data_IF_517865487562
#
_entry.id   IF_517865487562
#
_cell.length_a   1.000
_cell.length_b   1.000
_cell.length_c   1.000
_cell.angle_alpha   90.00
_cell.angle_beta   90.00
_cell.angle_gamma   90.00
#
_symmetry.space_group_name_H-M   'P 1'
#
loop_
_entity.id
_entity.type
_entity.pdbx_description
1 polymer ?
#
# COMPACT_ATOMS: atom_id res chain seq x y z
N UNK A 1 1.70 -3.19 6.10
CA UNK A 1 1.59 -3.92 4.89
C UNK A 1 3.39 -3.48 4.46
N UNK A 2 3.87 -5.13 4.79
CA UNK A 2 5.45 -5.30 4.57
C UNK A 2 5.45 -6.94 4.11
N UNK A 3 6.23 -6.60 3.31
CA UNK A 3 6.31 -7.87 2.66
C UNK A 3 7.20 -8.62 3.55
N UNK A 4 8.13 -7.96 4.35
CA UNK A 4 9.16 -8.63 5.25
C UNK A 4 8.27 -9.75 5.92
N UNK A 5 6.49 -9.66 6.19
CA UNK A 5 5.84 -10.78 6.90
C UNK A 5 6.26 -12.48 5.79
N UNK A 6 6.48 -12.03 5.26
CA UNK A 6 7.28 -13.50 4.50
C UNK A 6 8.05 -14.13 5.02
N UNK A 7 8.85 -13.72 5.72
CA UNK A 7 10.33 -14.29 6.50
C UNK A 7 10.10 -14.18 8.49
N UNK A 8 8.41 -13.94 8.59
CA UNK A 8 8.65 -14.12 10.05
C UNK A 8 7.57 -15.47 10.28
N UNK A 9 7.35 -16.53 11.27
CA UNK A 9 7.40 -17.18 11.92
C UNK A 9 5.53 -16.79 11.67
N UNK A 10 5.03 -16.16 12.03
CA UNK A 10 3.75 -15.57 11.89
C UNK A 10 3.61 -15.12 10.68
N UNK A 11 3.94 -15.52 9.07
CA UNK A 11 4.50 -15.00 8.85
C UNK A 11 2.92 -15.23 7.41
N UNK A 12 3.45 -14.19 5.86
CA UNK A 12 2.74 -14.94 4.64
C UNK A 12 3.82 -16.37 4.26
N UNK A 13 2.84 -17.52 3.84
CA UNK A 13 3.10 -18.40 3.74
C UNK A 13 2.74 -18.66 2.28
N UNK A 14 1.90 -17.79 1.41
CA UNK A 14 1.96 -17.51 -0.19
C UNK A 14 1.33 -16.36 -0.28
N UNK A 15 2.05 -16.16 -1.99
CA UNK A 15 1.60 -14.64 -2.55
C UNK A 15 0.09 -14.46 -2.23
N UNK A 16 -1.14 -15.59 -2.31
CA UNK A 16 -2.37 -14.98 -2.05
C UNK A 16 -2.71 -14.30 -0.80
N UNK A 17 -2.34 -14.89 0.28
CA UNK A 17 -2.10 -14.14 2.06
C UNK A 17 -1.43 -12.54 1.55
N UNK A 18 -0.74 -12.07 0.74
CA UNK A 18 -0.30 -11.05 0.74
C UNK A 18 -0.97 -10.35 -0.07
N UNK A 19 -1.69 -11.09 -0.98
CA UNK A 19 -2.62 -10.01 -1.89
C UNK A 19 -4.06 -9.97 -0.89
N UNK A 20 -4.23 -10.64 0.40
CA UNK A 20 -5.90 -10.59 0.60
C UNK A 20 -5.11 -9.94 1.56
N UNK A 21 -4.40 -9.87 1.96
CA UNK A 21 -4.00 -8.61 3.24
C UNK A 21 -3.58 -7.47 2.75
N UNK A 22 -3.23 -7.01 1.69
CA UNK A 22 -3.23 -5.47 0.69
C UNK A 22 -4.75 -4.99 0.48
N UNK A 23 -5.70 -5.72 -0.11
CA UNK A 23 -6.63 -6.07 -0.74
C UNK A 23 -7.12 -5.17 0.24
N UNK A 24 -7.76 -6.14 1.24
CA UNK A 24 -8.77 -5.79 3.01
C UNK A 24 -8.49 -4.46 3.63
N UNK A 25 -7.01 -4.36 3.27
CA UNK A 25 -6.42 -2.90 4.03
C UNK A 25 -6.43 -2.19 2.73
N UNK A 26 -6.75 -2.12 1.46
CA UNK A 26 -6.88 -1.10 0.92
C UNK A 26 -8.53 -1.07 0.72
N UNK A 27 -9.36 -2.17 0.49
CA UNK A 27 -10.81 -1.43 0.59
C UNK A 27 -11.40 -0.85 1.70
N UNK A 28 -10.88 -1.53 2.77
CA UNK A 28 -11.48 -0.93 4.64
C UNK A 28 -10.87 0.93 4.17
N UNK A 29 -9.42 1.28 3.86
CA UNK A 29 -9.29 2.46 4.09
C UNK A 29 -9.92 3.28 3.13
N UNK A 30 -10.04 2.81 1.49
CA UNK A 30 -10.60 3.32 0.67
C UNK A 30 -12.36 3.51 0.96
N UNK A 31 -13.26 2.78 1.61
CA UNK A 31 -14.52 2.97 1.88
C UNK A 31 -14.27 4.02 3.30
N UNK A 32 -13.25 4.28 3.57
CA UNK A 32 -13.04 5.63 4.89
C UNK A 32 -13.15 6.69 4.23
N UNK A 33 -12.16 6.76 2.92
CA UNK A 33 -11.91 7.66 2.12
C UNK A 33 -12.88 8.76 1.60
N UNK A 34 -14.22 7.93 1.70
CA UNK A 34 -15.53 9.15 1.17
C UNK A 34 -15.23 9.87 2.43
N UNK A 35 -14.97 9.84 3.63
CA UNK A 35 -15.48 11.23 4.59
C UNK A 35 -13.78 11.51 5.30
N UNK A 36 -12.73 10.32 5.15
CA UNK A 36 -11.55 11.11 5.75
C UNK A 36 -10.17 10.13 5.28
N UNK A 37 -9.52 10.45 3.80
CA UNK A 37 -8.95 10.09 3.33
C UNK A 37 -7.56 9.35 4.12
N UNK A 38 -7.08 8.58 3.87
CA UNK A 38 -5.45 7.90 4.31
C UNK A 38 -4.82 7.34 3.81
N UNK A 39 -3.41 7.34 3.87
CA UNK A 39 -2.17 6.75 3.26
C UNK A 39 -1.94 5.22 3.41
N UNK A 40 -1.79 4.55 2.55
CA UNK A 40 -1.48 3.55 2.59
C UNK A 40 0.39 2.91 2.24
N UNK A 41 1.14 2.57 3.15
CA UNK A 41 2.40 2.01 2.89
C UNK A 41 2.43 1.01 2.42
N UNK A 42 3.40 0.36 1.54
CA UNK A 42 3.21 -1.08 0.66
C UNK A 42 4.95 -1.07 0.81
N UNK A 43 5.56 -1.96 1.30
CA UNK A 43 6.49 -2.18 2.10
C UNK A 43 7.46 -3.55 1.57
N UNK A 44 8.64 -2.93 0.43
CA UNK A 44 8.63 -4.25 -1.00
C UNK A 44 9.79 -4.40 -0.60
N UNK A 45 10.41 -5.45 -0.74
CA UNK A 45 12.02 -6.56 -1.10
C UNK A 45 12.34 -6.96 -2.38
N UNK A 46 12.96 -6.47 -2.69
CA UNK A 46 13.82 -7.54 -4.15
C UNK A 46 13.65 -8.50 -3.88
N UNK A 47 14.94 -9.24 -2.68
CA UNK A 47 14.83 -10.81 -2.58
C UNK A 47 13.47 -11.12 -2.19
N UNK A 48 12.39 -10.81 -2.17
CA UNK A 48 11.28 -11.32 -1.54
C UNK A 48 9.96 -11.24 -2.71
N UNK A 49 9.65 -10.07 -2.54
CA UNK A 49 8.73 -10.14 -3.67
C UNK A 49 9.32 -10.14 -5.12
N UNK A 50 10.14 -10.16 -5.55
CA UNK A 50 10.88 -10.81 -6.74
C UNK A 50 10.56 -12.09 -7.29
N UNK A 51 10.37 -12.65 -6.59
CA UNK A 51 10.89 -14.38 -6.65
C UNK A 51 9.10 -14.16 -7.68
N UNK A 52 9.18 -14.76 -8.70
CA UNK A 52 7.94 -15.37 -9.67
C UNK A 52 6.53 -15.75 -8.83
N UNK A 53 6.92 -16.50 -8.04
CA UNK A 53 5.72 -16.80 -7.19
C UNK A 53 5.02 -16.05 -6.64
N UNK A 54 5.77 -14.40 -6.20
CA UNK A 54 5.12 -13.59 -5.05
C UNK A 54 5.25 -12.68 -6.09
N UNK A 55 5.52 -12.00 -7.28
CA UNK A 55 5.27 -11.01 -7.97
C UNK A 55 4.19 -11.19 -8.91
N UNK A 56 3.30 -12.20 -8.98
CA UNK A 56 1.73 -12.19 -9.32
C UNK A 56 0.81 -11.83 -8.30
N UNK A 57 1.00 -11.59 -6.87
CA UNK A 57 0.09 -10.93 -6.42
C UNK A 57 0.41 -9.57 -5.69
N UNK A 58 1.41 -8.67 -6.07
CA UNK A 58 2.21 -7.46 -6.04
C UNK A 58 1.04 -6.90 -7.79
N UNK A 59 0.87 -7.92 -8.53
CA UNK A 59 0.82 -7.99 -9.82
C UNK A 59 -0.62 -7.55 -10.12
N UNK A 60 -1.45 -8.34 -9.21
CA UNK A 60 -2.76 -8.70 -8.31
C UNK A 60 -3.37 -7.17 -7.92
N UNK A 61 -2.32 -6.93 -6.37
CA UNK A 61 -3.24 -5.97 -5.86
C UNK A 61 -3.28 -4.63 -6.70
N UNK A 62 -1.83 -4.17 -7.39
CA UNK A 62 -2.05 -2.90 -8.47
C UNK A 62 -3.42 -2.98 -9.22
N UNK A 63 -3.64 -4.16 -10.23
CA UNK A 63 -4.66 -4.57 -11.06
C UNK A 63 -6.30 -3.67 -9.99
N UNK A 64 -6.36 -4.69 -8.69
CA UNK A 64 -7.40 -4.27 -7.68
C UNK A 64 -7.21 -2.54 -7.58
N UNK A 65 -6.59 -2.06 -7.38
CA UNK A 65 -6.62 -0.75 -6.85
C UNK A 65 -6.74 0.05 -8.55
N UNK A 66 -6.45 -0.30 -9.35
CA UNK A 66 -6.38 0.59 -10.25
C UNK A 66 -8.12 0.48 -11.27
N UNK A 67 -8.59 -0.33 -10.29
CA UNK A 67 -10.26 -0.33 -10.62
C UNK A 67 -11.32 0.60 -10.11
N UNK A 68 -10.78 1.41 -9.13
CA UNK A 68 -11.20 2.59 -8.29
C UNK A 68 -10.63 3.66 -8.52
N UNK A 69 -11.86 5.02 -8.90
CA UNK A 69 -11.24 6.20 -8.84
C UNK A 69 -10.75 6.84 -7.31
N UNK A 70 -10.21 8.07 -8.17
CA UNK A 70 -9.21 8.48 -7.05
C UNK A 70 -8.39 8.08 -5.83
N UNK A 71 -7.48 7.21 -6.51
CA UNK A 71 -6.67 6.60 -6.07
C UNK A 71 -5.22 7.39 -6.56
N UNK A 72 -4.00 7.63 -5.47
CA UNK A 72 -3.07 8.39 -5.31
C UNK A 72 -2.02 7.78 -5.14
N UNK A 73 -1.65 7.27 -6.48
CA UNK A 73 -0.30 6.40 -6.60
C UNK A 73 1.09 7.55 -6.71
N UNK A 74 1.66 7.70 -5.50
CA UNK A 74 2.79 8.79 -5.44
C UNK A 74 4.08 8.42 -4.31
N UNK A 75 5.22 8.97 -4.65
CA UNK A 75 6.38 8.45 -4.09
C UNK A 75 6.26 9.60 -2.44
N UNK A 76 6.98 9.38 -1.61
CA UNK A 76 6.92 9.64 -0.16
C UNK A 76 7.31 10.82 -0.02
N UNK A 77 8.10 11.46 -0.98
CA UNK A 77 8.17 13.27 -1.19
C UNK A 77 7.27 13.66 -2.03
N UNK A 78 6.14 13.33 -2.52
CA UNK A 78 5.02 13.77 -3.18
C UNK A 78 3.90 13.96 -2.31
N UNK A 79 3.90 13.24 -1.17
CA UNK A 79 3.51 13.41 0.23
C UNK A 79 3.79 14.29 1.19
N UNK A 80 5.52 14.29 1.53
CA UNK A 80 5.23 15.81 2.19
C UNK A 80 5.21 17.08 1.76
N UNK A 81 5.75 16.95 0.45
CA UNK A 81 5.01 18.31 -0.60
C UNK A 81 4.00 18.72 -0.34
N UNK A 82 3.17 17.88 -0.31
CA UNK A 82 1.70 18.17 -0.61
C UNK A 82 1.09 18.55 0.66
N UNK A 83 1.65 18.09 1.91
CA UNK A 83 1.51 18.23 3.60
C UNK A 83 1.70 19.65 3.56
N UNK A 84 3.04 20.13 3.12
CA UNK A 84 3.54 21.01 3.35
C UNK A 84 2.99 22.30 3.05
N UNK A 85 2.25 21.72 1.44
CA UNK A 85 1.54 23.18 1.04
C UNK A 85 0.04 23.32 1.77
N UNK A 86 -0.45 21.94 1.83
CA UNK A 86 -1.99 22.22 2.40
C UNK A 86 -2.59 22.37 3.86
N UNK A 87 -0.96 21.85 4.50
CA UNK A 87 -1.16 21.88 6.14
C UNK A 87 0.59 22.83 6.45
N UNK A 88 0.57 24.09 6.05
CA UNK A 88 1.82 24.59 6.71
C UNK A 88 1.67 24.69 7.93
N UNK A 89 3.00 24.56 8.48
CA UNK A 89 3.25 24.85 9.48
C UNK A 89 2.64 26.17 10.24
N UNK A 90 2.57 26.06 11.50
CA UNK A 90 2.14 27.96 12.10
C UNK A 90 3.66 28.19 12.60
N UNK A 91 3.84 29.25 12.01
CA UNK A 91 5.03 30.46 12.67
C UNK A 91 4.67 31.12 13.58
N UNK A 92 5.56 30.20 14.79
CA UNK A 92 5.49 30.65 15.99
C UNK A 92 6.32 32.09 16.37
#
# INVERSE_FOLDING_TARGET
NKDMRFATAQGFNSGDQFYSYLRDAFDVLYAEGEHTPRMMSVGLHCRLVGRPGRLAALARFIEHTRRFDHVWYCRRIDIARHWRTVYPAVSS
#
